data_IF_148823352029
#
_entry.id   IF_148823352029
#
_cell.length_a   1.000
_cell.length_b   1.000
_cell.length_c   1.000
_cell.angle_alpha   90.00
_cell.angle_beta   90.00
_cell.angle_gamma   90.00
#
_symmetry.space_group_name_H-M   'P 1'
#
loop_
_entity.id
_entity.type
_entity.pdbx_description
1 polymer ?
#
# COMPACT_ATOMS: atom_id res chain seq x y z
N UNK A 1 23.37 7.03 5.31
CA UNK A 1 22.36 7.67 5.00
C UNK A 1 21.12 7.18 4.21
N UNK A 2 21.85 7.82 2.83
CA UNK A 2 20.89 7.44 1.43
C UNK A 2 20.63 5.82 1.12
N UNK A 3 21.31 5.02 1.13
CA UNK A 3 20.91 3.78 0.93
C UNK A 3 19.58 2.98 2.08
N UNK A 4 19.70 3.78 3.19
CA UNK A 4 18.47 3.16 3.70
C UNK A 4 16.97 4.08 3.14
N UNK A 5 16.75 5.20 2.84
CA UNK A 5 15.93 5.91 2.01
C UNK A 5 15.62 5.23 0.90
N UNK A 6 16.28 5.49 -0.39
CA UNK A 6 16.64 4.92 -1.39
C UNK A 6 15.53 3.50 -1.13
N UNK A 7 15.95 1.86 -0.25
CA UNK A 7 15.46 1.17 -0.11
C UNK A 7 13.83 1.44 0.60
N UNK A 8 13.79 2.39 1.32
CA UNK A 8 12.40 2.92 1.73
C UNK A 8 11.46 3.16 0.73
N UNK A 9 12.00 4.19 0.17
CA UNK A 9 11.16 4.71 -1.48
C UNK A 9 10.93 3.40 -2.27
N UNK A 10 11.92 2.51 -2.60
CA UNK A 10 11.77 1.26 -3.48
C UNK A 10 10.49 0.40 -2.56
N UNK A 11 10.47 0.61 -1.85
CA UNK A 11 9.41 -0.80 -0.94
C UNK A 11 8.13 0.66 -1.15
N UNK A 12 7.80 1.78 -0.78
CA UNK A 12 6.89 2.66 -1.37
C UNK A 12 6.29 2.30 -2.50
N UNK A 13 7.28 2.61 -3.16
CA UNK A 13 6.90 2.39 -4.81
C UNK A 13 6.18 1.31 -5.03
N UNK A 14 6.86 -0.20 -4.88
CA UNK A 14 6.55 -1.60 -5.07
C UNK A 14 5.19 -1.68 -4.65
N UNK A 15 4.88 -1.00 -3.43
CA UNK A 15 3.48 -1.53 -2.98
C UNK A 15 2.31 -0.97 -3.88
N UNK A 16 2.24 0.33 -4.21
CA UNK A 16 1.45 0.69 -5.16
C UNK A 16 1.14 -0.11 -6.32
N UNK A 17 2.02 -0.45 -6.76
CA UNK A 17 2.55 -0.74 -8.17
C UNK A 17 1.77 -2.52 -8.02
N UNK A 18 1.83 -3.25 -7.20
CA UNK A 18 1.53 -4.54 -6.98
C UNK A 18 -0.28 -4.35 -6.45
N UNK A 19 -0.74 -3.56 -5.66
CA UNK A 19 -1.81 -3.37 -5.18
C UNK A 19 -2.92 -2.69 -6.36
N UNK A 20 -2.49 -1.53 -6.52
CA UNK A 20 -3.31 -0.75 -7.68
C UNK A 20 -3.09 -1.31 -9.29
N UNK A 21 -1.54 -0.97 -9.67
CA UNK A 21 -1.57 -1.24 -10.74
C UNK A 21 -1.43 -2.10 -11.55
N UNK A 22 -1.23 -3.17 -10.98
CA UNK A 22 -1.24 -4.26 -11.35
C UNK A 22 -2.53 -4.75 -11.82
N UNK A 23 -3.27 -4.85 -10.48
CA UNK A 23 -5.02 -5.09 -10.44
C UNK A 23 -5.70 -4.40 -11.38
N UNK A 24 -5.18 -3.26 -11.60
CA UNK A 24 -6.45 -2.77 -12.62
C UNK A 24 -6.03 -2.35 -13.87
N UNK A 25 -4.68 -2.75 -13.98
CA UNK A 25 -4.37 -2.99 -15.62
C UNK A 25 -4.89 -4.46 -15.94
N UNK A 26 -5.22 -5.63 -15.45
CA UNK A 26 -5.63 -6.74 -15.41
C UNK A 26 -6.93 -6.84 -15.53
N UNK A 27 -7.44 -6.02 -14.76
CA UNK A 27 -9.27 -5.37 -14.64
C UNK A 27 -8.76 -4.87 -16.34
N UNK A 28 -8.36 -4.02 -16.64
CA UNK A 28 -9.15 -3.24 -17.55
C UNK A 28 -8.43 -3.87 -19.17
N UNK A 29 -7.45 -4.82 -18.89
CA UNK A 29 -7.50 -5.88 -20.22
C UNK A 29 -8.64 -6.90 -20.42
N UNK A 30 -9.08 -7.58 -19.45
CA UNK A 30 -10.25 -8.56 -19.46
C UNK A 30 -11.20 -7.52 -19.56
N UNK A 31 -11.68 -6.53 -19.64
CA UNK A 31 -13.30 -5.33 -20.05
C UNK A 31 -12.30 -5.08 -21.23
N UNK A 32 -11.15 -5.10 -22.31
CA UNK A 32 -10.90 -4.91 -23.38
C UNK A 32 -11.17 -6.23 -24.43
N UNK A 33 -10.93 -7.20 -23.31
CA UNK A 33 -11.17 -8.63 -24.08
C UNK A 33 -12.40 -8.64 -24.14
N UNK A 34 -13.62 -8.33 -23.57
CA UNK A 34 -14.99 -8.37 -23.86
C UNK A 34 -15.57 -9.15 -22.99
N UNK A 35 -14.58 -9.49 -21.85
CA UNK A 35 -14.90 -10.56 -20.48
C UNK A 35 -15.40 -9.49 -19.49
N UNK A 36 -16.69 -10.14 -19.27
CA UNK A 36 -17.82 -9.10 -17.77
C UNK A 36 -17.20 -9.92 -16.54
N UNK A 37 -16.43 -8.37 -15.95
CA UNK A 37 -16.17 -9.02 -14.54
C UNK A 37 -17.44 -9.18 -13.55
N UNK A 38 -16.99 -10.46 -12.61
CA UNK A 38 -18.04 -10.56 -12.03
C UNK A 38 -18.07 -9.77 -10.25
N UNK A 39 -18.74 -9.44 -10.09
CA UNK A 39 -18.83 -8.72 -8.91
C UNK A 39 -18.39 -8.93 -7.50
N UNK A 40 -18.06 -10.05 -7.11
CA UNK A 40 -16.96 -10.49 -6.29
C UNK A 40 -15.52 -10.22 -6.84
N UNK A 41 -15.49 -9.97 -8.05
CA UNK A 41 -13.70 -9.87 -8.19
C UNK A 41 -13.79 -8.42 -8.73
N UNK A 42 -14.67 -7.45 -8.52
CA UNK A 42 -14.44 -5.76 -8.30
C UNK A 42 -14.55 -5.55 -6.74
N UNK A 43 -15.64 -6.48 -5.94
CA UNK A 43 -15.36 -6.16 -4.19
C UNK A 43 -13.93 -6.81 -4.06
N UNK A 44 -13.38 -7.49 -4.39
CA UNK A 44 -12.00 -8.03 -3.50
C UNK A 44 -10.97 -6.90 -4.25
N UNK A 45 -11.08 -6.33 -5.40
CA UNK A 45 -10.32 -5.41 -5.87
C UNK A 45 -10.57 -4.42 -4.97
N UNK A 46 -11.58 -3.49 -4.83
CA UNK A 46 -11.95 -2.32 -3.96
C UNK A 46 -11.01 -2.79 -2.39
N UNK A 47 -11.48 -4.24 -1.74
CA UNK A 47 -11.13 -4.34 -0.54
C UNK A 47 -9.67 -4.00 -0.66
N UNK A 48 -8.71 -5.11 -1.64
CA UNK A 48 -7.46 -4.83 -2.04
C UNK A 48 -6.93 -3.24 -1.87
N UNK A 49 -7.69 -2.65 -2.62
CA UNK A 49 -7.14 -0.87 -2.82
C UNK A 49 -7.20 -0.38 -1.28
N UNK A 50 -8.43 -0.97 -0.49
CA UNK A 50 -8.49 -0.04 0.43
C UNK A 50 -7.43 -0.62 1.43
N UNK A 51 -7.41 -1.73 1.74
CA UNK A 51 -5.71 -2.11 2.80
C UNK A 51 -4.42 -1.29 2.10
N UNK A 52 -4.16 -1.45 0.38
CA UNK A 52 -2.93 -0.77 0.35
C UNK A 52 -2.29 0.63 1.20
N UNK A 53 -3.90 1.66 1.48
CA UNK A 53 -3.60 2.51 2.49
C UNK A 53 -2.86 2.51 4.08
N UNK A 54 -3.31 1.22 4.41
CA UNK A 54 -2.78 1.17 5.90
C UNK A 54 -1.74 0.11 5.48
N UNK A 55 -1.30 -0.29 4.38
CA UNK A 55 -0.14 -1.02 4.68
C UNK A 55 1.13 -0.01 4.20
N UNK A 56 0.84 1.07 3.39
CA UNK A 56 1.46 2.04 3.14
C UNK A 56 1.71 2.99 4.58
N UNK A 57 0.89 3.15 5.16
CA UNK A 57 1.18 3.84 6.64
C UNK A 57 2.31 3.04 7.22
N UNK A 58 1.64 1.79 7.54
CA UNK A 58 2.77 0.89 7.99
C UNK A 58 4.39 1.13 7.72
N UNK A 59 4.38 1.01 6.40
CA UNK A 59 5.63 0.96 5.47
C UNK A 59 6.85 1.90 5.97
N UNK A 60 5.84 2.97 5.95
CA UNK A 60 6.09 4.76 6.12
C UNK A 60 6.90 4.33 7.70
N UNK A 61 6.16 4.44 8.74
CA UNK A 61 6.35 3.88 10.21
C UNK A 61 7.67 3.13 10.38
N UNK A 62 7.59 1.96 9.68
CA UNK A 62 8.46 0.87 9.97
C UNK A 62 9.53 1.45 8.67
N UNK A 63 9.80 1.75 7.87
CA UNK A 63 11.01 1.82 7.28
C UNK A 63 11.69 3.43 7.86
N UNK A 64 10.72 4.37 7.71
CA UNK A 64 11.30 5.83 8.09
C UNK A 64 11.59 6.24 9.38
N UNK A 65 12.96 6.45 10.14
CA UNK A 65 13.37 6.59 11.19
C UNK A 65 12.36 8.19 12.19
N UNK A 66 12.15 9.20 11.34
CA UNK A 66 10.92 10.10 11.76
C UNK A 66 9.75 9.76 12.22
N UNK A 67 9.21 9.03 11.39
CA UNK A 67 7.56 8.46 11.67
C UNK A 67 7.98 7.83 12.68
N UNK A 68 8.77 6.81 12.79
CA UNK A 68 8.84 5.77 13.63
C UNK A 68 9.10 6.34 14.95
N UNK A 69 9.69 6.97 15.07
CA UNK A 69 10.33 8.22 16.43
C UNK A 69 8.50 8.74 16.86
N UNK A 70 8.31 9.66 16.25
CA UNK A 70 6.92 10.37 16.35
C UNK A 70 5.72 9.53 17.08
N UNK A 71 6.06 8.39 16.11
CA UNK A 71 4.85 6.98 16.13
C UNK A 71 5.29 6.70 17.88
N UNK A 72 6.41 6.13 18.18
CA UNK A 72 6.32 5.77 19.59
C UNK A 72 6.35 6.58 20.83
N UNK A 73 6.40 7.83 20.56
CA UNK A 73 6.48 9.13 21.71
C UNK A 73 5.45 9.49 21.43
N UNK A 74 4.05 9.47 20.79
CA UNK A 74 2.85 9.58 20.83
C UNK A 74 2.21 8.09 21.59
N UNK A 75 2.75 6.57 20.81
CA UNK A 75 2.27 5.53 21.79
C UNK A 75 2.38 5.47 23.01
N UNK A 76 3.91 5.69 23.78
CA UNK A 76 3.73 5.90 25.20
C UNK A 76 3.09 6.90 26.03
N UNK A 77 2.65 7.86 25.05
CA UNK A 77 2.04 9.32 25.91
C UNK A 77 0.48 8.53 26.16
N UNK A 78 -0.21 7.87 24.92
CA UNK A 78 -1.24 6.84 25.32
C UNK A 78 -1.32 5.74 26.31
N UNK A 79 -0.50 5.04 25.85
CA UNK A 79 -0.33 3.78 27.64
C UNK A 79 0.24 4.68 28.43
N UNK A 80 0.22 5.64 29.05
CA UNK A 80 0.49 6.26 30.54
C UNK A 80 -0.96 6.64 31.15
#
# INVERSE_FOLDING_TARGET
MHRKLILALICQAIVPVITIVVPFSILALLLVLGETLPQEVLNANSINVTLHGKVCSILIIALTQPYRKFFLDQLKQVLK
#
